data_IF_325542237376
#
_entry.id   IF_325542237376
#
_cell.length_a   1.000
_cell.length_b   1.000
_cell.length_c   1.000
_cell.angle_alpha   90.00
_cell.angle_beta   90.00
_cell.angle_gamma   90.00
#
_symmetry.space_group_name_H-M   'P 1'
#
loop_
_entity.id
_entity.type
_entity.pdbx_description
1 polymer ?
#
# COMPACT_ATOMS: atom_id res chain seq x y z
N UNK A 1 -6.85 -5.81 6.59
CA UNK A 1 -6.06 -6.43 5.73
C UNK A 1 -4.85 -4.95 6.23
N UNK A 2 -5.06 -4.85 7.20
CA UNK A 2 -3.86 -3.71 7.43
C UNK A 2 -2.35 -3.97 7.18
N UNK A 3 -1.37 -3.97 6.16
CA UNK A 3 -0.16 -4.31 6.69
C UNK A 3 0.67 -3.25 7.02
N UNK A 4 0.72 -3.73 8.27
CA UNK A 4 1.76 -3.02 9.38
C UNK A 4 2.99 -3.63 8.99
N UNK A 5 3.96 -2.09 9.17
CA UNK A 5 5.01 -2.12 8.37
C UNK A 5 6.00 -3.02 8.96
N UNK A 6 5.68 -3.72 10.65
CA UNK A 6 6.84 -4.40 11.31
C UNK A 6 6.26 -5.89 10.84
N UNK A 7 5.20 -6.03 10.57
CA UNK A 7 4.85 -7.10 10.25
C UNK A 7 5.99 -7.65 8.73
N UNK A 8 6.27 -6.28 7.91
CA UNK A 8 6.46 -6.78 6.99
C UNK A 8 8.36 -7.02 7.01
N UNK A 9 9.02 -6.02 8.09
CA UNK A 9 10.26 -6.51 8.51
C UNK A 9 10.79 -7.86 9.01
N UNK A 10 9.64 -8.83 9.58
CA UNK A 10 9.86 -9.89 10.67
C UNK A 10 9.42 -10.86 9.06
N UNK A 11 8.81 -10.79 8.45
CA UNK A 11 8.86 -11.86 7.30
C UNK A 11 9.68 -11.46 6.28
N UNK A 12 10.16 -10.57 6.02
CA UNK A 12 11.43 -10.18 5.21
C UNK A 12 12.84 -11.21 5.74
N UNK A 13 13.03 -10.97 6.91
CA UNK A 13 14.17 -11.76 7.56
C UNK A 13 14.43 -13.28 7.50
N UNK A 14 13.07 -13.57 7.80
CA UNK A 14 12.37 -15.37 7.70
C UNK A 14 12.59 -15.59 5.86
N UNK A 15 12.92 -14.67 4.88
CA UNK A 15 12.79 -15.14 4.20
C UNK A 15 14.01 -14.97 3.27
N UNK A 16 15.05 -14.36 3.92
CA UNK A 16 16.64 -14.42 3.78
C UNK A 16 17.09 -15.79 4.24
N UNK A 17 16.65 -16.17 5.10
CA UNK A 17 16.98 -17.89 5.59
C UNK A 17 16.52 -18.65 4.56
N UNK A 18 15.95 -18.86 3.67
CA UNK A 18 14.91 -19.71 3.07
C UNK A 18 16.29 -19.71 1.83
N UNK A 19 16.68 -18.70 1.36
CA UNK A 19 17.57 -18.70 -0.03
C UNK A 19 19.03 -19.73 0.16
N UNK A 20 19.30 -19.75 1.63
CA UNK A 20 20.46 -20.69 1.57
C UNK A 20 20.28 -22.05 1.89
N UNK A 21 18.66 -22.42 1.78
CA UNK A 21 18.43 -24.02 1.27
C UNK A 21 18.31 -24.35 0.03
N UNK A 22 20.18 -24.74 -0.42
CA UNK A 22 20.15 -25.53 -2.18
C UNK A 22 18.78 -26.50 -1.91
N UNK A 23 18.36 -26.50 -3.86
CA UNK A 23 18.50 -27.10 -4.13
C UNK A 23 17.21 -28.03 -3.94
N UNK A 24 15.75 -27.38 -4.21
CA UNK A 24 14.89 -28.52 -4.59
C UNK A 24 14.01 -27.66 -6.01
N UNK A 25 14.22 -27.63 -6.73
CA UNK A 25 13.91 -27.32 -8.27
C UNK A 25 12.44 -28.31 -8.86
N UNK A 26 12.09 -28.80 -7.43
CA UNK A 26 10.34 -29.38 -8.35
C UNK A 26 9.21 -28.32 -8.68
N UNK A 27 9.11 -28.49 -9.35
CA UNK A 27 8.50 -27.08 -10.41
C UNK A 27 7.46 -26.51 -9.69
N UNK A 28 7.74 -25.29 -8.62
CA UNK A 28 7.03 -24.45 -8.14
C UNK A 28 6.22 -24.03 -9.19
N UNK A 29 4.77 -23.84 -9.13
CA UNK A 29 3.87 -23.18 -10.08
C UNK A 29 4.22 -21.78 -10.47
N UNK A 30 4.40 -21.30 -11.60
CA UNK A 30 4.52 -20.03 -12.36
C UNK A 30 3.72 -18.86 -11.49
N UNK A 31 2.70 -19.44 -10.95
CA UNK A 31 1.67 -18.44 -9.99
C UNK A 31 2.15 -17.83 -9.01
N UNK A 32 3.13 -18.61 -8.21
CA UNK A 32 3.79 -17.88 -6.78
C UNK A 32 5.11 -16.77 -7.36
N UNK A 33 5.86 -17.16 -8.11
CA UNK A 33 6.57 -16.28 -8.92
C UNK A 33 6.52 -14.82 -8.73
N UNK A 34 5.64 -14.30 -9.16
CA UNK A 34 5.03 -13.50 -8.75
C UNK A 34 4.36 -11.89 -7.64
N UNK A 35 4.58 -13.27 -6.31
CA UNK A 35 4.19 -12.79 -5.49
C UNK A 35 5.61 -12.24 -4.50
N UNK A 36 6.74 -12.82 -5.08
CA UNK A 36 8.20 -12.22 -4.20
C UNK A 36 8.40 -10.97 -5.23
N UNK A 37 8.02 -9.79 -6.04
CA UNK A 37 8.51 -8.98 -6.41
C UNK A 37 8.84 -7.76 -5.56
N UNK A 38 9.90 -7.73 -5.52
CA UNK A 38 10.40 -6.56 -4.13
C UNK A 38 9.55 -5.41 -4.32
N UNK A 39 9.18 -4.69 -3.53
CA UNK A 39 8.93 -3.39 -3.59
C UNK A 39 10.00 -2.30 -3.54
N UNK A 40 9.76 -1.15 -4.56
CA UNK A 40 10.95 0.04 -4.95
C UNK A 40 11.21 0.08 -3.70
N UNK A 41 12.71 0.69 -3.27
CA UNK A 41 13.70 0.90 -2.34
C UNK A 41 12.87 2.60 -1.99
N UNK A 42 12.60 2.99 -0.93
CA UNK A 42 11.98 4.38 -0.73
C UNK A 42 12.52 4.63 0.71
N UNK A 43 12.69 6.06 1.23
CA UNK A 43 13.06 6.48 2.40
C UNK A 43 11.54 6.56 3.03
N UNK A 44 12.02 6.34 4.33
CA UNK A 44 10.84 6.65 5.42
C UNK A 44 10.32 7.67 5.57
N UNK A 45 10.57 8.92 5.10
CA UNK A 45 9.58 9.61 4.67
C UNK A 45 8.98 9.97 3.76
N UNK A 46 9.28 9.24 2.22
CA UNK A 46 8.45 8.94 1.26
C UNK A 46 7.32 8.15 1.10
N UNK A 47 8.12 6.96 2.49
CA UNK A 47 6.65 6.27 2.48
C UNK A 47 5.62 6.75 3.86
N UNK A 48 5.87 7.56 4.09
CA UNK A 48 4.88 8.27 4.83
C UNK A 48 3.98 9.23 4.65
N UNK A 49 4.04 10.20 3.46
CA UNK A 49 3.56 11.10 2.65
C UNK A 49 3.34 9.96 1.89
N UNK A 50 3.15 9.00 1.45
CA UNK A 50 2.47 8.14 -0.12
C UNK A 50 1.53 7.40 1.18
N UNK A 51 1.53 7.31 1.92
CA UNK A 51 0.36 6.69 3.12
C UNK A 51 -0.57 7.46 3.44
N UNK A 52 -0.38 8.66 3.93
CA UNK A 52 -1.00 10.15 4.33
C UNK A 52 -1.89 10.55 3.08
N UNK A 53 -1.37 10.41 1.80
CA UNK A 53 -1.75 10.60 0.25
C UNK A 53 -2.89 9.32 0.29
N UNK A 54 -2.56 7.97 0.39
CA UNK A 54 -3.18 6.94 0.26
C UNK A 54 -4.78 7.31 1.43
N UNK A 55 -4.13 7.40 2.32
CA UNK A 55 -5.13 7.48 3.27
C UNK A 55 -6.32 9.29 2.78
N UNK A 56 -5.87 9.82 2.39
CA UNK A 56 -6.88 11.04 2.69
C UNK A 56 -7.17 10.72 1.30
N UNK A 57 -6.83 9.90 0.67
CA UNK A 57 -8.09 9.75 -1.16
C UNK A 57 -9.29 9.21 -0.62
N UNK A 58 -10.09 9.27 -0.15
CA UNK A 58 -11.26 8.82 0.53
C UNK A 58 -12.42 8.97 0.20
N UNK A 59 -13.48 8.88 0.00
CA UNK A 59 -14.67 9.50 -0.32
C UNK A 59 -15.59 9.70 1.13
N UNK A 60 -16.88 11.04 0.91
CA UNK A 60 -16.85 11.72 1.80
C UNK A 60 -17.63 10.41 2.71
N UNK A 61 -18.36 10.33 3.76
CA UNK A 61 -18.98 9.34 4.74
C UNK A 61 -20.28 9.91 4.72
N UNK A 62 -21.34 8.63 4.43
CA UNK A 62 -22.83 8.92 4.16
C UNK A 62 -23.37 9.57 5.18
N UNK A 63 -23.31 9.60 6.60
CA UNK A 63 -23.59 10.03 7.77
C UNK A 63 -23.23 11.84 7.73
N UNK A 64 -22.21 11.90 7.41
CA UNK A 64 -21.72 13.77 7.02
C UNK A 64 -22.13 14.74 6.13
N UNK A 65 -23.27 13.75 5.21
CA UNK A 65 -23.91 14.55 4.20
C UNK A 65 -25.34 14.75 4.97
N UNK A 66 -25.65 14.32 5.75
CA UNK A 66 -27.05 14.24 6.87
C UNK A 66 -26.97 15.75 8.07
N UNK A 67 -25.37 16.81 7.92
CA UNK A 67 -25.79 17.37 8.85
C UNK A 67 -26.31 18.37 8.38
N UNK A 68 -27.07 19.05 9.26
CA UNK A 68 -27.74 20.50 8.79
C UNK A 68 -27.20 21.51 8.37
N UNK A 69 -26.07 22.07 8.64
CA UNK A 69 -25.06 23.02 8.53
C UNK A 69 -24.01 22.74 7.09
N UNK A 70 -24.02 21.77 6.86
CA UNK A 70 -23.14 21.32 6.17
C UNK A 70 -23.66 21.23 4.06
N UNK A 71 -22.69 22.04 3.37
CA UNK A 71 -23.60 22.08 2.17
C UNK A 71 -22.29 21.20 1.42
N UNK A 72 -21.46 20.47 1.98
CA UNK A 72 -20.31 19.37 1.24
C UNK A 72 -20.99 18.18 0.89
N UNK A 73 -21.08 17.71 -0.40
CA UNK A 73 -21.77 16.16 -1.20
C UNK A 73 -20.92 15.50 -1.13
N UNK A 74 -19.44 15.92 -1.77
CA UNK A 74 -18.13 15.40 -1.89
C UNK A 74 -16.99 15.81 -2.16
N UNK A 75 -15.85 14.52 -1.61
CA UNK A 75 -14.47 15.36 -1.69
C UNK A 75 -14.04 15.74 -2.58
N UNK A 76 -13.90 17.20 -2.82
CA UNK A 76 -12.96 18.17 -3.48
C UNK A 76 -11.63 17.76 -4.04
N UNK A 77 -10.82 17.22 -2.97
CA UNK A 77 -9.40 17.16 -3.10
C UNK A 77 -9.24 15.44 -3.25
N UNK A 78 -10.22 14.96 -3.85
CA UNK A 78 -10.26 13.39 -3.80
C UNK A 78 -9.49 13.25 -5.34
N UNK A 79 -8.12 12.46 -5.64
CA UNK A 79 -7.21 12.28 -6.40
C UNK A 79 -7.46 11.07 -7.30
N UNK A 80 -6.96 10.98 -8.43
CA UNK A 80 -7.20 9.76 -9.24
C UNK A 80 -5.42 9.53 -10.13
N UNK A 81 -4.63 8.61 -9.34
CA UNK A 81 -3.33 8.79 -9.99
C UNK A 81 -3.25 8.55 -11.12
N UNK A 82 -4.17 8.21 -12.19
CA UNK A 82 -3.71 8.10 -13.50
C UNK A 82 -4.03 9.75 -14.19
N UNK A 83 -4.72 10.92 -13.85
CA UNK A 83 -4.94 12.10 -14.33
C UNK A 83 -3.78 13.13 -13.40
N UNK A 84 -3.46 12.76 -12.54
CA UNK A 84 -2.95 13.72 -11.14
C UNK A 84 -2.06 13.09 -10.70
N UNK A 85 -0.47 13.63 -10.88
CA UNK A 85 0.68 13.09 -10.27
C UNK A 85 0.64 13.63 -8.45
N UNK A 86 1.43 12.54 -7.52
CA UNK A 86 1.91 13.32 -6.48
C UNK A 86 3.47 14.10 -6.99
N UNK A 87 3.53 15.70 -6.39
CA UNK A 87 5.09 16.06 -6.20
C UNK A 87 5.62 15.69 -5.15
N UNK A 88 5.81 14.54 -5.08
CA UNK A 88 6.93 14.00 -3.44
C UNK A 88 8.06 13.55 -4.22
#
# INVERSE_FOLDING_TARGET
MEFDCRSYYMTAKEIGKISDLGHVKEALPLELESLIQMPSQKSFITKVKLGKAKKQNRPLPHWFRLKSDTKIRWNAKRRNWRHTKLNI
#
